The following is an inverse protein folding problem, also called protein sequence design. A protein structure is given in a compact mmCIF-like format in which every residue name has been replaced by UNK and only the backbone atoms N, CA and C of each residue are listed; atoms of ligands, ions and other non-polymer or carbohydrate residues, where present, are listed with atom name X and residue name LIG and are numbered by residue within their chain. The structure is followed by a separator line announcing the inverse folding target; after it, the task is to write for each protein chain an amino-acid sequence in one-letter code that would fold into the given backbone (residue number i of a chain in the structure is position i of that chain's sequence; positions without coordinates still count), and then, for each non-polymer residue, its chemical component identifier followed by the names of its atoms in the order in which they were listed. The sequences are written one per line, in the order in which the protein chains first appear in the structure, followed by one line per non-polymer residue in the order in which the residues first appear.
data_IF_886353109169
#
_entry.id   IF_886353109169
#
_cell.length_a   1.000
_cell.length_b   1.000
_cell.length_c   1.000
_cell.angle_alpha   90.00
_cell.angle_beta   90.00
_cell.angle_gamma   90.00
#
_symmetry.space_group_name_H-M   'P 1'
#
loop_
_entity.id
_entity.type
_entity.pdbx_description
1 polymer ?
#
# COMPACT_ATOMS: atom_id res chain seq x y z
N UNK A 1 5.32 20.18 16.96
CA UNK A 1 6.28 19.80 16.95
C UNK A 1 6.94 19.69 15.50
N UNK A 2 8.10 19.89 15.18
CA UNK A 2 8.97 20.44 14.33
C UNK A 2 8.96 18.79 13.09
N UNK A 3 8.75 18.71 12.37
CA UNK A 3 9.01 17.44 11.81
C UNK A 3 9.75 17.52 10.53
N UNK A 4 10.99 17.23 9.57
CA UNK A 4 11.65 16.72 8.26
C UNK A 4 10.81 16.45 7.47
N UNK A 5 10.77 16.50 6.26
CA UNK A 5 10.76 15.57 5.38
C UNK A 5 11.98 15.38 4.53
N UNK A 6 12.19 15.00 4.32
CA UNK A 6 13.35 14.19 3.40
C UNK A 6 13.29 12.70 2.47
N UNK A 7 14.30 12.92 1.42
CA UNK A 7 13.97 12.11 0.59
C UNK A 7 14.43 10.83 1.16
N UNK A 8 14.08 9.50 0.89
CA UNK A 8 14.89 8.19 0.91
C UNK A 8 16.04 8.11 0.10
N UNK A 9 16.87 7.63 0.53
CA UNK A 9 18.77 7.04 0.10
C UNK A 9 19.04 5.50 0.25
N UNK A 10 19.27 4.83 -0.43
CA UNK A 10 19.89 3.51 -0.38
C UNK A 10 20.41 3.10 1.26
N UNK A 11 20.67 3.74 1.97
CA UNK A 11 21.23 3.69 2.78
C UNK A 11 20.50 3.40 4.04
N UNK A 12 18.68 4.08 4.18
CA UNK A 12 17.63 4.04 5.07
C UNK A 12 16.89 2.59 4.43
N UNK A 13 17.32 1.83 3.87
CA UNK A 13 16.37 0.34 2.83
C UNK A 13 16.18 -0.08 4.29
N UNK A 14 16.96 -0.51 4.77
CA UNK A 14 17.15 -1.20 6.49
C UNK A 14 15.75 -1.13 7.49
N UNK A 15 16.46 0.25 7.53
CA UNK A 15 15.69 1.21 8.78
C UNK A 15 14.24 1.37 8.26
N UNK A 16 13.76 1.81 6.96
CA UNK A 16 12.62 1.42 6.24
C UNK A 16 11.83 0.05 6.45
N UNK A 17 12.20 -0.88 6.08
CA UNK A 17 12.14 -2.24 6.37
C UNK A 17 11.41 -2.91 7.52
N UNK A 18 12.11 -2.18 8.46
CA UNK A 18 12.25 -2.52 10.13
C UNK A 18 11.45 -1.78 10.51
N UNK A 19 11.06 -0.42 9.80
CA UNK A 19 9.42 0.08 10.43
C UNK A 19 8.84 0.15 9.57
N UNK A 20 8.43 -0.17 8.27
CA UNK A 20 7.41 -0.92 8.16
C UNK A 20 6.93 -2.02 8.49
N UNK A 21 7.89 -3.35 8.83
CA UNK A 21 7.47 -4.55 9.49
C UNK A 21 6.90 -4.54 11.07
N UNK A 22 7.25 -3.46 11.77
CA UNK A 22 6.96 -2.86 13.14
C UNK A 22 5.88 -1.78 12.77
N UNK A 23 5.75 -1.05 11.79
CA UNK A 23 4.23 -0.55 11.48
C UNK A 23 2.54 -0.78 12.04
N UNK A 24 1.96 0.18 12.55
CA UNK A 24 0.54 -0.29 11.90
C UNK A 24 -0.59 -0.40 10.73
N UNK A 25 0.10 0.64 10.09
CA UNK A 25 -0.85 0.31 8.79
C UNK A 25 0.06 -0.26 7.16
N UNK A 26 1.23 -1.06 7.63
CA UNK A 26 2.07 -0.80 6.36
C UNK A 26 1.61 -2.26 6.09
N UNK A 27 1.91 -2.26 4.65
CA UNK A 27 1.48 -3.41 3.94
C UNK A 27 2.76 -3.62 2.91
N UNK A 28 2.84 -4.72 2.21
CA UNK A 28 3.96 -5.26 1.23
C UNK A 28 4.09 -4.16 0.52
N UNK A 29 3.40 -3.44 -0.16
CA UNK A 29 3.23 -2.44 -0.78
C UNK A 29 4.15 -1.17 -0.26
N UNK A 30 4.65 -1.20 1.07
CA UNK A 30 5.33 -0.18 1.52
C UNK A 30 6.60 -0.70 1.85
N UNK A 31 7.57 -2.21 1.29
CA UNK A 31 8.22 -2.69 1.25
C UNK A 31 8.99 -2.02 0.35
N UNK A 32 10.45 -1.57 0.42
CA UNK A 32 11.41 -1.51 -0.25
C UNK A 32 11.60 -2.80 -2.00
N UNK A 33 11.35 -3.67 -1.02
CA UNK A 33 11.84 -4.93 -2.03
C UNK A 33 10.57 -4.96 -3.04
N UNK A 34 9.07 -4.49 -2.91
CA UNK A 34 8.17 -4.46 -3.62
C UNK A 34 7.97 -3.31 -4.41
N UNK A 35 8.73 -2.00 -3.86
CA UNK A 35 9.10 -0.69 -4.32
C UNK A 35 9.36 -0.96 -5.58
N UNK A 36 10.35 -1.52 -5.47
CA UNK A 36 11.84 -1.71 -6.71
C UNK A 36 11.48 -2.84 -7.54
N UNK A 37 10.42 -3.72 -7.62
CA UNK A 37 10.17 -4.80 -8.55
C UNK A 37 9.74 -4.19 -9.65
N UNK A 38 9.09 -3.12 -9.85
CA UNK A 38 9.27 -2.04 -11.47
C UNK A 38 10.92 -1.71 -12.06
N UNK A 39 10.49 -2.18 -13.21
CA UNK A 39 11.77 -1.77 -14.06
C UNK A 39 12.32 0.04 -13.97
N UNK A 40 13.39 0.09 -13.75
CA UNK A 40 14.07 0.82 -13.45
C UNK A 40 13.84 2.27 -14.52
N UNK A 41 13.35 3.54 -13.91
CA UNK A 41 12.86 4.65 -14.93
C UNK A 41 11.73 4.59 -14.81
N UNK A 42 10.71 3.60 -14.85
CA UNK A 42 9.25 3.23 -14.86
C UNK A 42 8.45 4.87 -14.04
N UNK A 43 8.76 5.18 -13.19
CA UNK A 43 8.29 6.06 -12.33
C UNK A 43 9.11 6.83 -11.98
N UNK A 44 8.96 7.78 -11.91
CA UNK A 44 9.79 8.83 -11.14
C UNK A 44 9.67 8.96 -9.66
N UNK A 45 10.19 8.19 -9.17
CA UNK A 45 10.42 7.80 -7.56
C UNK A 45 10.73 8.84 -6.66
N UNK A 46 9.69 8.67 -5.84
CA UNK A 46 9.95 10.74 -4.42
C UNK A 46 9.67 9.70 -3.36
N UNK A 47 9.83 8.50 -2.83
CA UNK A 47 9.61 7.75 -1.32
C UNK A 47 10.72 9.03 -0.24
N UNK A 48 9.57 8.77 0.51
CA UNK A 48 10.04 10.48 1.69
C UNK A 48 10.32 9.81 3.06
N UNK A 49 10.96 10.35 4.03
CA UNK A 49 10.90 9.70 5.13
C UNK A 49 10.60 11.17 6.20
N UNK A 50 9.53 10.84 6.79
CA UNK A 50 9.65 11.94 7.97
C UNK A 50 10.01 11.78 9.08
N UNK A 51 10.84 13.04 9.75
CA UNK A 51 11.86 12.61 10.85
C UNK A 51 11.86 13.62 11.76
N UNK A 52 11.69 13.48 13.30
CA UNK A 52 11.58 13.92 14.41
C UNK A 52 13.20 14.71 14.44
N UNK A 53 13.09 15.46 15.42
CA UNK A 53 14.38 16.35 15.48
C UNK A 53 15.66 15.69 16.17
N UNK A 54 15.39 14.36 16.86
CA UNK A 54 16.10 13.74 17.11
C UNK A 54 16.76 12.48 16.37
N UNK A 55 16.54 12.76 15.04
CA UNK A 55 16.61 11.51 14.10
C UNK A 55 16.13 10.24 14.23
N UNK A 56 14.75 10.14 14.95
CA UNK A 56 13.66 9.21 14.71
C UNK A 56 12.70 9.29 13.85
N UNK A 57 13.03 8.30 13.00
CA UNK A 57 11.23 8.39 12.38
C UNK A 57 10.24 8.27 12.39
N UNK A 58 9.68 9.02 11.73
CA UNK A 58 8.03 9.61 12.20
C UNK A 58 7.29 8.47 11.26
N UNK A 59 7.25 8.77 10.22
CA UNK A 59 6.62 7.99 9.21
C UNK A 59 7.40 7.81 8.17
N UNK A 60 7.47 6.71 7.31
CA UNK A 60 7.66 6.18 6.07
C UNK A 60 6.64 6.47 4.89
N UNK A 61 7.10 7.12 3.72
CA UNK A 61 6.35 7.56 3.08
C UNK A 61 6.32 7.33 1.28
N UNK A 62 5.87 6.27 0.74
CA UNK A 62 6.15 5.86 -0.98
C UNK A 62 5.41 6.96 -1.71
N UNK A 63 6.32 7.17 -2.28
CA UNK A 63 5.55 8.44 -3.43
C UNK A 63 6.91 8.39 -4.71
N UNK A 64 5.76 8.66 -6.04
CA UNK A 64 6.18 9.04 -6.93
C UNK A 64 5.61 10.34 -7.75
N UNK A 65 6.74 11.03 -8.38
CA UNK A 65 6.23 12.11 -9.17
C UNK A 65 5.31 12.00 -10.39
N UNK A 66 4.42 12.45 -10.73
CA UNK A 66 3.83 12.36 -11.97
C UNK A 66 3.67 13.98 -12.71
N UNK A 67 3.60 13.57 -14.02
CA UNK A 67 3.38 14.99 -14.92
C UNK A 67 1.83 14.58 -15.41
N UNK A 68 0.84 15.58 -15.60
CA UNK A 68 -0.39 15.34 -16.77
C UNK A 68 -0.84 16.86 -16.87
N UNK A 69 -0.90 16.94 -18.52
CA UNK A 69 -1.17 18.34 -18.58
C UNK A 69 -0.38 19.39 -17.83
N UNK A 70 0.56 19.27 -17.87
CA UNK A 70 1.92 20.39 -17.35
C UNK A 70 1.22 20.88 -15.65
N UNK A 71 0.65 19.52 -15.14
CA UNK A 71 1.09 19.52 -13.37
C UNK A 71 1.24 18.61 -12.94
N UNK A 72 1.97 18.99 -12.11
CA UNK A 72 3.19 17.95 -11.43
C UNK A 72 2.08 17.45 -10.24
N UNK A 73 2.17 16.23 -10.08
CA UNK A 73 1.43 15.54 -9.08
C UNK A 73 2.41 14.57 -7.96
N UNK A 74 1.88 14.74 -6.78
CA UNK A 74 2.83 13.55 -6.02
C UNK A 74 1.33 12.16 -5.65
N UNK A 75 1.91 11.11 -5.97
CA UNK A 75 1.19 10.13 -6.12
C UNK A 75 1.61 8.70 -5.10
N UNK A 76 1.00 8.05 -3.73
CA UNK A 76 1.37 7.20 -3.29
C UNK A 76 0.81 5.92 -3.35
N UNK A 77 1.53 5.11 -4.37
CA UNK A 77 2.48 4.75 -5.09
C UNK A 77 1.71 4.45 -5.89
N UNK A 78 2.28 5.00 -7.17
CA UNK A 78 1.38 4.38 -8.51
C UNK A 78 2.14 2.66 -8.96
N UNK A 79 1.37 2.16 -9.23
CA UNK A 79 1.56 0.66 -9.32
C UNK A 79 1.79 -0.12 -8.38
N UNK A 80 1.05 0.41 -7.16
CA UNK A 80 1.05 -0.35 -6.06
C UNK A 80 -0.83 -0.69 -5.35
N UNK A 81 -1.45 -1.29 -5.33
CA UNK A 81 -2.61 -1.53 -5.25
C UNK A 81 -3.14 -0.32 -3.66
N UNK A 82 -2.14 0.18 -2.60
CA UNK A 82 -2.12 0.49 -1.62
C UNK A 82 -0.87 1.92 -1.46
N UNK A 83 -0.57 3.01 -0.79
CA UNK A 83 0.54 3.73 -0.20
C UNK A 83 -0.01 4.61 0.79
N UNK A 84 0.56 5.99 1.09
CA UNK A 84 0.44 6.74 1.68
C UNK A 84 1.59 6.48 2.94
N UNK A 85 1.00 7.80 4.13
CA UNK A 85 2.25 7.25 4.88
C UNK A 85 1.76 6.61 5.72
N UNK A 86 3.17 5.39 6.53
CA UNK A 86 3.06 4.52 7.13
C UNK A 86 3.34 5.07 8.89
N UNK A 87 2.80 4.51 9.74
CA UNK A 87 3.09 5.22 10.95
C UNK A 87 3.18 3.88 11.93
N UNK A 88 3.67 4.01 13.28
CA UNK A 88 3.91 3.49 14.16
C UNK A 88 2.50 2.95 14.83
N UNK A 89 2.54 1.73 15.92
CA UNK A 89 1.02 1.54 16.15
C UNK A 89 0.84 2.30 17.48
N UNK A 90 1.84 3.19 18.09
CA UNK A 90 1.80 4.10 19.08
C UNK A 90 1.51 5.74 18.88
N UNK A 91 1.21 5.90 17.45
CA UNK A 91 0.89 7.07 16.96
C UNK A 91 -0.18 8.01 17.01
N UNK A 92 0.10 8.91 17.53
CA UNK A 92 -1.36 10.16 18.29
C UNK A 92 -1.75 10.69 16.86
N UNK A 93 -2.98 11.30 17.05
CA UNK A 93 -3.50 12.02 15.83
C UNK A 93 -3.02 12.72 15.36
N UNK A 94 -2.31 13.76 16.73
CA UNK A 94 -1.28 14.77 16.50
C UNK A 94 -0.35 14.72 15.79
N UNK A 95 0.72 13.46 15.88
CA UNK A 95 2.11 13.05 15.16
C UNK A 95 1.39 12.81 13.64
N UNK A 96 0.46 12.39 13.29
CA UNK A 96 -0.25 11.74 12.08
C UNK A 96 -0.48 13.55 11.62
N UNK A 97 -1.54 14.30 12.38
CA UNK A 97 -1.46 15.66 12.10
C UNK A 97 -0.12 16.65 11.49
N UNK A 98 1.35 16.69 12.42
CA UNK A 98 2.05 17.31 12.00
C UNK A 98 2.87 16.22 10.59
N UNK A 99 2.55 15.34 10.32
CA UNK A 99 3.64 14.45 9.35
C UNK A 99 2.82 15.26 7.90
N UNK A 100 1.28 14.87 7.56
CA UNK A 100 0.75 15.23 6.93
C UNK A 100 1.05 16.77 6.83
N UNK A 101 0.72 17.90 7.33
CA UNK A 101 1.01 19.35 7.29
C UNK A 101 2.75 18.84 6.65
N UNK A 102 3.73 18.66 7.41
CA UNK A 102 4.61 18.82 6.74
C UNK A 102 4.87 18.37 5.29
N UNK A 103 4.23 16.97 4.87
CA UNK A 103 4.00 16.51 3.76
C UNK A 103 3.44 17.46 2.62
N UNK A 104 2.68 18.06 2.55
CA UNK A 104 1.87 19.10 2.23
C UNK A 104 2.84 20.55 1.80
N UNK A 105 3.53 20.92 2.68
CA UNK A 105 4.51 21.90 2.82
C UNK A 105 5.71 21.07 1.82
N UNK A 106 6.09 19.87 2.40
CA UNK A 106 7.26 19.51 1.29
C UNK A 106 6.58 19.53 -0.28
N UNK A 107 5.40 18.94 -0.48
CA UNK A 107 4.75 19.16 -2.37
C UNK A 107 4.50 20.35 -2.52
N UNK A 108 4.14 21.61 -1.82
CA UNK A 108 4.37 22.71 -2.44
C UNK A 108 5.40 23.06 -2.45
N UNK A 109 6.64 23.11 -2.14
CA UNK A 109 7.69 23.49 -2.33
C UNK A 109 8.69 22.96 -3.36
N UNK A 110 8.24 21.73 -3.54
CA UNK A 110 8.31 20.90 -4.76
C UNK A 110 7.57 20.95 -6.09
N UNK A 111 6.68 22.13 -6.44
CA UNK A 111 5.85 22.53 -7.11
C UNK A 111 4.64 21.69 -7.27
N UNK A 112 4.35 20.56 -6.54
CA UNK A 112 3.16 19.69 -6.63
C UNK A 112 1.69 20.38 -6.60
N UNK A 113 1.27 20.24 -7.43
CA UNK A 113 0.08 21.21 -8.14
C UNK A 113 -1.08 20.43 -7.07
N UNK A 114 -1.15 19.03 -7.04
CA UNK A 114 -1.74 17.72 -6.34
C UNK A 114 -1.51 16.56 -5.39
N UNK A 115 -2.04 16.54 -4.33
CA UNK A 115 -1.47 14.78 -3.82
C UNK A 115 -2.73 13.99 -3.64
N UNK A 116 -2.50 12.92 -4.16
CA UNK A 116 -3.12 11.41 -4.57
C UNK A 116 -2.66 10.29 -3.30
N UNK A 117 -3.48 10.12 -2.22
CA UNK A 117 -2.99 9.26 -2.01
C UNK A 117 -4.04 8.16 -1.68
N UNK A 118 -3.49 6.72 -1.76
CA UNK A 118 -4.49 5.68 -2.09
C UNK A 118 -3.77 4.83 -0.54
N UNK A 119 -4.93 4.86 0.14
CA UNK A 119 -5.08 4.73 1.74
C UNK A 119 -5.38 2.97 1.92
N UNK A 120 -4.43 2.07 2.65
CA UNK A 120 -4.47 0.92 2.71
C UNK A 120 -5.84 0.97 3.73
N UNK A 121 -6.90 -0.09 3.47
CA UNK A 121 -8.11 -0.36 4.26
C UNK A 121 -7.38 -0.77 5.65
N UNK A 122 -8.62 0.07 6.61
CA UNK A 122 -8.06 0.09 7.77
C UNK A 122 -8.50 -1.36 8.56
N UNK A 123 -9.03 -2.34 8.09
CA UNK A 123 -9.10 -3.76 8.47
C UNK A 123 -7.48 -4.52 8.08
N UNK A 124 -6.32 -4.00 7.92
CA UNK A 124 -5.19 -4.46 8.01
C UNK A 124 -4.34 -3.57 8.98
N UNK A 125 -4.90 -2.68 9.51
CA UNK A 125 -4.42 -1.93 10.71
C UNK A 125 -4.02 -3.29 12.13
N UNK A 126 -3.15 -3.30 12.74
CA UNK A 126 -2.93 -3.71 13.81
C UNK A 126 -3.83 -2.83 15.30
N UNK A 127 -3.92 -1.54 14.98
CA UNK A 127 -4.79 -1.31 15.84
C UNK A 127 -5.61 -0.40 15.03
N UNK A 128 -6.87 -0.73 14.18
CA UNK A 128 -7.90 -0.10 13.37
C UNK A 128 -7.89 1.67 14.37
N UNK A 129 -7.94 2.62 13.38
CA UNK A 129 -8.15 3.82 13.48
C UNK A 129 -8.61 4.98 12.38
N UNK A 130 -9.01 6.09 12.63
CA UNK A 130 -9.67 6.85 11.32
C UNK A 130 -8.88 8.05 11.11
N UNK A 131 -7.81 8.42 11.71
CA UNK A 131 -6.51 9.44 11.80
C UNK A 131 -6.52 9.84 10.71
N UNK A 132 -6.10 9.12 9.67
CA UNK A 132 -5.85 9.47 8.09
C UNK A 132 -6.96 10.21 7.61
N UNK A 133 -8.13 9.56 7.61
CA UNK A 133 -9.05 9.97 6.79
C UNK A 133 -9.48 11.25 7.78
N UNK A 134 -9.58 11.43 9.60
CA UNK A 134 -10.22 12.62 9.81
C UNK A 134 -8.91 13.99 9.58
N UNK A 135 -7.78 13.35 9.63
CA UNK A 135 -6.63 14.56 9.26
C UNK A 135 -6.92 15.07 7.72
N UNK A 136 -6.65 13.88 6.83
CA UNK A 136 -7.02 14.72 5.48
C UNK A 136 -7.77 15.39 5.09
N UNK A 137 -9.49 15.03 5.56
CA UNK A 137 -10.22 15.88 5.45
C UNK A 137 -10.17 17.14 5.95
N UNK A 138 -9.55 17.29 7.27
CA UNK A 138 -9.34 18.85 7.51
C UNK A 138 -8.09 19.97 7.12
N UNK A 139 -7.39 19.11 6.51
CA UNK A 139 -6.36 19.42 5.17
C UNK A 139 -7.15 19.63 4.20
N UNK A 140 -8.34 19.60 3.80
CA UNK A 140 -8.97 19.56 2.55
C UNK A 140 -9.07 18.54 1.23
N UNK A 141 -8.44 17.84 1.80
CA UNK A 141 -8.58 16.16 0.82
C UNK A 141 -9.85 16.22 0.49
N UNK A 142 -10.13 15.38 -0.21
CA UNK A 142 -11.66 15.14 -1.00
C UNK A 142 -11.37 13.45 -1.53
N UNK A 143 -12.26 12.62 -1.25
CA UNK A 143 -12.16 11.20 -1.58
C UNK A 143 -12.76 11.34 -2.87
N UNK A 144 -12.01 10.87 -4.21
CA UNK A 144 -12.20 10.66 -5.21
C UNK A 144 -12.76 9.43 -5.58
N UNK A 145 -12.30 8.10 -5.04
CA UNK A 145 -12.03 7.25 -5.05
C UNK A 145 -12.68 5.98 -3.67
N UNK A 146 -13.59 5.20 -3.81
CA UNK A 146 -13.69 4.29 -2.65
C UNK A 146 -14.59 2.84 -3.13
N UNK A 147 -13.82 1.82 -2.58
CA UNK A 147 -13.77 0.58 -3.11
C UNK A 147 -13.97 -0.01 -1.37
N UNK A 148 -14.74 -1.38 -1.99
CA UNK A 148 -15.74 -2.36 -1.15
C UNK A 148 -14.32 -3.60 -1.13
N UNK A 149 -13.39 -3.67 0.37
CA UNK A 149 -12.68 -4.74 -0.16
C UNK A 149 -13.26 -5.82 1.08
N UNK A 150 -13.38 -6.70 0.41
CA UNK A 150 -14.23 -8.36 1.56
C UNK A 150 -12.25 -9.37 1.57
N UNK A 151 -12.65 -9.15 3.16
CA UNK A 151 -11.37 -10.31 3.69
C UNK A 151 -11.96 -11.43 4.08
N UNK A 152 -11.62 -12.21 4.43
CA UNK A 152 -11.47 -13.58 4.97
C UNK A 152 -10.36 -13.41 6.25
N UNK A 153 -10.60 -13.57 7.61
CA UNK A 153 -10.02 -13.60 8.60
C UNK A 153 -9.47 -15.16 8.66
N UNK A 154 -8.11 -15.70 8.36
CA UNK A 154 -7.60 -16.97 8.20
C UNK A 154 -7.82 -17.52 9.75
N UNK A 155 -7.31 -16.76 10.90
CA UNK A 155 -7.53 -17.04 12.86
C UNK A 155 -8.50 -17.71 12.94
N UNK A 156 -9.98 -17.21 11.80
CA UNK A 156 -10.86 -18.05 12.52
C UNK A 156 -11.33 -18.96 11.72
N UNK A 157 -10.69 -19.38 10.13
CA UNK A 157 -10.57 -20.73 9.95
C UNK A 157 -10.09 -21.97 10.31
N UNK A 158 -10.94 -22.76 10.85
CA UNK A 158 -10.07 -24.06 11.17
C UNK A 158 -9.03 -24.95 10.18
N UNK A 159 -8.84 -26.08 10.57
CA UNK A 159 -8.04 -26.83 9.54
C UNK A 159 -9.14 -27.30 8.43
N UNK A 160 -10.40 -27.70 8.80
CA UNK A 160 -11.62 -27.94 7.64
C UNK A 160 -12.17 -26.26 6.96
N UNK A 161 -12.38 -27.19 5.90
CA UNK A 161 -13.38 -26.14 5.14
C UNK A 161 -14.70 -25.26 5.69
N UNK A 162 -14.63 -23.96 5.95
CA UNK A 162 -15.35 -23.41 7.69
C UNK A 162 -17.00 -23.47 6.89
N UNK A 163 -17.94 -23.88 8.06
CA UNK A 163 -18.88 -24.25 7.55
C UNK A 163 -19.71 -22.49 6.86
N UNK A 164 -18.69 -21.38 7.44
CA UNK A 164 -19.34 -19.85 6.96
C UNK A 164 -18.79 -19.52 6.20
N UNK A 165 -18.56 -20.83 4.82
CA UNK A 165 -18.73 -20.69 3.46
C UNK A 165 -20.17 -21.04 3.13
N UNK A 166 -20.22 -20.37 1.94
CA UNK A 166 -21.87 -20.46 1.34
C UNK A 166 -21.68 -22.02 0.75
N UNK A 167 -23.06 -22.44 0.63
CA UNK A 167 -23.35 -24.01 0.24
C UNK A 167 -22.58 -24.15 -1.20
N UNK A 168 -22.90 -22.36 -2.16
CA UNK A 168 -22.49 -22.80 -3.21
C UNK A 168 -20.60 -23.01 -3.48
N UNK A 169 -20.21 -21.95 -2.22
CA UNK A 169 -18.77 -22.26 -3.02
C UNK A 169 -18.06 -24.06 -2.30
N UNK A 170 -18.64 -24.36 -1.14
CA UNK A 170 -18.27 -25.60 -0.88
C UNK A 170 -18.79 -26.51 -1.60
N UNK A 171 -19.76 -26.73 -2.31
CA UNK A 171 -20.03 -27.81 -3.77
C UNK A 171 -19.05 -27.22 -4.29
N UNK A 172 -18.97 -26.24 -4.95
CA UNK A 172 -17.61 -25.57 -6.18
C UNK A 172 -16.26 -26.56 -5.44
N UNK A 173 -15.89 -26.59 -4.53
CA UNK A 173 -14.43 -27.05 -3.76
C UNK A 173 -14.62 -28.30 -3.72
N UNK A 174 -15.75 -29.18 -3.56
CA UNK A 174 -15.94 -30.79 -3.72
C UNK A 174 -16.22 -31.53 -5.02
N UNK A 175 -16.31 -30.27 -5.91
CA UNK A 175 -16.65 -31.05 -7.15
C UNK A 175 -15.13 -30.81 -7.91
N UNK A 176 -14.30 -29.87 -7.45
CA UNK A 176 -12.32 -29.70 -7.70
C UNK A 176 -12.14 -30.78 -7.25
N UNK A 177 -12.35 -31.10 -6.25
CA UNK A 177 -11.52 -32.36 -5.13
C UNK A 177 -12.08 -33.39 -6.13
N UNK A 178 -13.16 -33.33 -6.13
CA UNK A 178 -13.33 -34.95 -7.13
C UNK A 178 -12.77 -34.95 -8.30
N UNK A 179 -12.73 -34.15 -9.19
CA UNK A 179 -11.95 -33.38 -10.70
C UNK A 179 -10.35 -33.96 -10.40
N UNK A 180 -10.28 -34.21 -9.46
CA UNK A 180 -8.48 -34.60 -9.06
C UNK A 180 -7.89 -33.19 -9.43
N UNK A 181 -8.11 -31.87 -9.37
CA UNK A 181 -7.75 -31.05 -9.23
C UNK A 181 -6.87 -30.43 -7.36
N UNK A 182 -5.62 -30.16 -7.86
CA UNK A 182 -4.46 -30.02 -6.70
C UNK A 182 -4.16 -28.91 -6.83
N UNK A 183 -4.08 -28.28 -6.00
CA UNK A 183 -2.87 -26.89 -5.08
C UNK A 183 -1.66 -27.43 -5.31
N UNK A 184 -0.59 -26.52 -5.59
CA UNK A 184 0.87 -26.96 -5.61
C UNK A 184 1.38 -25.88 -5.63
N UNK A 185 2.27 -25.55 -4.25
CA UNK A 185 3.17 -24.34 -4.27
C UNK A 185 4.33 -24.78 -4.98
N UNK A 186 3.85 -23.64 -6.08
CA UNK A 186 5.04 -24.12 -6.80
C UNK A 186 5.63 -22.69 -7.83
N UNK A 187 6.85 -22.58 -7.69
CA UNK A 187 7.34 -21.52 -7.98
C UNK A 187 8.18 -21.00 -9.26
N UNK A 188 7.53 -22.11 -10.44
CA UNK A 188 7.44 -22.53 -11.93
C UNK A 188 6.51 -21.17 -12.82
N UNK A 189 7.09 -20.16 -12.70
CA UNK A 189 6.57 -19.17 -12.98
C UNK A 189 6.68 -18.96 -14.92
N UNK A 190 7.98 -19.65 -15.38
CA UNK A 190 8.20 -19.82 -16.78
C UNK A 190 6.87 -20.64 -17.58
N UNK A 191 6.41 -21.05 -16.49
CA UNK A 191 4.58 -22.56 -17.15
C UNK A 191 3.55 -21.34 -16.79
N UNK A 192 3.87 -20.79 -15.75
CA UNK A 192 2.59 -19.90 -15.47
C UNK A 192 2.20 -18.84 -16.30
N UNK A 193 3.63 -17.98 -16.72
CA UNK A 193 2.86 -17.14 -17.48
C UNK A 193 2.26 -16.79 -18.59
N UNK A 194 2.85 -17.93 -19.90
CA UNK A 194 1.94 -17.86 -20.80
C UNK A 194 0.57 -17.73 -21.05
N UNK A 195 0.42 -18.76 -19.51
CA UNK A 195 -1.34 -18.92 -19.45
C UNK A 195 -1.69 -17.58 -18.82
N UNK A 196 -1.47 -16.58 -18.11
CA UNK A 196 -1.67 -15.59 -17.51
C UNK A 196 -1.85 -14.54 -19.00
N UNK A 197 -0.31 -14.40 -19.64
CA UNK A 197 -0.19 -13.44 -20.87
C UNK A 197 -1.54 -14.10 -21.78
N UNK A 198 -2.21 -15.22 -22.54
CA UNK A 198 -3.22 -15.23 -22.77
C UNK A 198 -4.33 -15.22 -22.49
N UNK A 199 -4.75 -15.06 -21.08
CA UNK A 199 -5.76 -15.11 -20.77
C UNK A 199 -6.07 -13.35 -20.84
N UNK A 200 -4.51 -12.88 -20.30
CA UNK A 200 -4.59 -11.32 -20.33
C UNK A 200 -4.86 -10.39 -21.81
N UNK A 201 -4.51 -10.95 -22.59
CA UNK A 201 -4.49 -10.77 -24.03
C UNK A 201 -6.14 -11.13 -24.70
N UNK A 202 -6.48 -12.13 -24.27
CA UNK A 202 -7.81 -12.72 -24.68
C UNK A 202 -9.21 -11.65 -23.96
N UNK A 203 -8.95 -10.92 -22.81
CA UNK A 203 -9.85 -10.21 -22.34
C UNK A 203 -9.60 -8.83 -22.15
N UNK A 204 -7.87 -8.07 -22.18
CA UNK A 204 -8.24 -6.88 -22.27
C UNK A 204 -7.56 -6.49 -23.43
N UNK A 205 -6.73 -6.71 -24.34
CA UNK A 205 -5.90 -7.03 -25.54
C UNK A 205 -4.71 -6.30 -25.07
N UNK A 206 -3.92 -6.84 -23.84
CA UNK A 206 -2.60 -6.20 -23.63
C UNK A 206 -1.66 -7.79 -23.44
#
# INVERSE_FOLDING_TARGET
MSLEIRPFTPPDRNTWTDFVLRSNNGTIFHLPSFLDYHPPGRFNNMHLIAEKPDGQIAAVIPGALWEKDGKKWFRSYPGASYGGPVFQDDASLSLVEHVIAALISHCRRLGCHMMELTLPPSVYFRRPHDYMDFVLYNHGFACSRRELTAVISLQRLGEEIDPAFRESARRGVRKALRSGLRVEENGDFARFYPVLAGNLNDRHGV
#
